data_IF_115012997817
#
_entry.id   IF_115012997817
#
_cell.length_a   1.000
_cell.length_b   1.000
_cell.length_c   1.000
_cell.angle_alpha   90.00
_cell.angle_beta   90.00
_cell.angle_gamma   90.00
#
_symmetry.space_group_name_H-M   'P 1'
#
loop_
_entity.id
_entity.type
_entity.pdbx_description
1 polymer ?
#
# COMPACT_ATOMS: atom_id res chain seq x y z
N UNK A 1 0.42 2.40 13.59
CA UNK A 1 1.16 1.30 13.36
C UNK A 1 2.71 0.78 13.24
N UNK A 2 3.23 1.19 11.60
CA UNK A 2 4.29 1.23 10.91
C UNK A 2 5.36 2.33 11.71
N UNK A 3 4.96 3.20 12.59
CA UNK A 3 5.60 3.95 13.61
C UNK A 3 6.54 3.21 14.65
N UNK A 4 5.82 2.21 15.36
CA UNK A 4 6.38 1.28 16.24
C UNK A 4 7.70 1.03 16.32
N UNK A 5 8.62 1.67 16.92
CA UNK A 5 9.79 1.41 16.87
C UNK A 5 10.52 -0.21 16.52
N UNK A 6 9.52 -1.24 17.26
CA UNK A 6 9.93 -2.57 17.21
C UNK A 6 10.15 -2.97 15.60
N UNK A 7 9.36 -2.23 14.68
CA UNK A 7 9.99 -2.46 13.30
C UNK A 7 10.98 -2.05 12.16
N UNK A 8 11.54 -0.87 13.02
CA UNK A 8 12.94 -0.30 12.59
C UNK A 8 13.95 -1.34 13.33
N UNK A 9 13.66 -1.20 14.51
CA UNK A 9 14.78 -2.00 15.45
C UNK A 9 14.92 -3.66 14.65
N UNK A 10 14.04 -4.49 14.40
CA UNK A 10 13.93 -5.73 13.68
C UNK A 10 14.33 -5.49 12.35
N UNK A 11 14.00 -4.65 11.25
CA UNK A 11 14.75 -4.60 10.32
C UNK A 11 16.16 -4.08 10.45
N UNK A 12 16.61 -3.81 10.95
CA UNK A 12 18.16 -3.45 11.27
C UNK A 12 18.64 -4.84 11.88
N UNK A 13 18.07 -5.52 12.67
CA UNK A 13 18.50 -6.91 12.73
C UNK A 13 18.47 -7.70 11.74
N UNK A 14 17.24 -8.32 11.43
CA UNK A 14 17.14 -9.08 10.32
C UNK A 14 17.43 -8.44 8.84
N UNK A 15 18.18 -7.34 8.41
CA UNK A 15 18.69 -6.59 6.85
C UNK A 15 20.08 -6.40 7.41
N UNK A 16 20.67 -6.72 8.55
CA UNK A 16 22.08 -6.08 8.91
C UNK A 16 23.07 -5.78 7.87
N UNK A 17 23.10 -7.20 6.59
CA UNK A 17 24.15 -7.23 5.59
C UNK A 17 23.13 -6.40 4.34
N UNK A 18 22.25 -6.37 4.04
CA UNK A 18 21.73 -5.81 2.86
C UNK A 18 21.58 -4.13 3.42
N UNK A 19 21.60 -3.84 4.55
CA UNK A 19 22.01 -2.19 4.96
C UNK A 19 22.79 -2.02 4.84
N UNK A 20 24.50 -2.79 4.91
CA UNK A 20 25.79 -2.25 4.45
C UNK A 20 26.03 -1.87 2.77
N UNK A 21 25.25 -2.67 1.89
CA UNK A 21 25.10 -2.67 0.49
C UNK A 21 24.16 -0.72 0.14
N UNK A 22 22.78 -1.39 0.67
CA UNK A 22 22.14 -0.70 0.33
C UNK A 22 22.10 1.44 0.89
N UNK A 23 23.17 2.39 0.48
CA UNK A 23 23.34 3.39 0.04
C UNK A 23 22.42 4.27 0.76
N UNK A 24 21.82 4.26 -0.10
CA UNK A 24 20.16 5.17 0.15
C UNK A 24 19.25 4.98 1.22
N UNK A 25 19.57 3.41 1.70
CA UNK A 25 19.17 3.14 3.54
C UNK A 25 19.92 3.71 4.13
N UNK A 26 21.36 3.61 4.42
CA UNK A 26 22.14 4.20 5.64
C UNK A 26 21.52 5.37 6.50
N UNK A 27 21.17 6.62 6.30
CA UNK A 27 20.63 7.70 7.08
C UNK A 27 19.14 7.41 7.27
N UNK A 28 18.68 6.18 7.56
CA UNK A 28 17.35 5.68 7.79
C UNK A 28 17.70 4.85 9.30
N UNK A 29 19.23 4.04 9.44
CA UNK A 29 19.81 3.13 10.45
C UNK A 29 19.77 4.49 11.65
N UNK A 30 19.07 4.14 13.10
CA UNK A 30 18.92 4.36 14.50
C UNK A 30 17.93 5.36 14.18
N UNK A 31 17.02 5.77 13.09
CA UNK A 31 15.88 6.65 13.46
C UNK A 31 14.92 5.94 13.48
N UNK A 32 14.18 5.53 14.55
CA UNK A 32 13.31 4.46 15.11
C UNK A 32 11.76 5.49 15.26
N UNK A 33 10.67 4.68 14.91
CA UNK A 33 9.51 4.94 15.12
C UNK A 33 9.06 5.95 13.39
N UNK A 34 10.37 5.94 12.81
CA UNK A 34 10.02 6.96 11.04
C UNK A 34 9.43 5.70 10.76
N UNK A 35 9.50 4.80 10.33
CA UNK A 35 8.63 3.85 9.72
C UNK A 35 9.39 3.87 7.84
N UNK A 36 10.44 4.69 7.79
CA UNK A 36 11.06 5.11 6.63
C UNK A 36 11.78 3.91 6.47
N UNK A 37 13.18 3.37 7.39
CA UNK A 37 13.39 2.35 7.09
C UNK A 37 13.04 1.55 6.57
N UNK A 38 11.78 0.44 6.90
CA UNK A 38 10.64 -0.63 6.71
C UNK A 38 10.76 -0.29 4.87
N UNK A 39 10.47 0.63 4.67
CA UNK A 39 9.67 1.60 3.53
C UNK A 39 11.20 1.27 2.12
N UNK A 40 12.04 2.04 2.34
CA UNK A 40 13.45 2.15 1.86
C UNK A 40 13.90 0.56 1.03
N UNK A 41 13.69 -0.73 2.90
CA UNK A 41 14.22 -1.98 2.22
C UNK A 41 13.52 -2.61 1.64
N UNK A 42 11.51 -1.80 1.45
CA UNK A 42 10.47 -2.60 0.21
C UNK A 42 11.09 -2.03 -0.94
N UNK A 43 11.22 -0.69 -0.65
CA UNK A 43 11.57 -0.53 -2.65
C UNK A 43 12.81 -1.49 -3.09
N UNK A 44 13.55 -1.48 -2.04
CA UNK A 44 14.72 -2.30 -2.59
C UNK A 44 14.89 -3.75 -2.84
N UNK A 45 13.25 -4.38 -2.14
CA UNK A 45 13.20 -5.60 -1.94
C UNK A 45 13.98 -7.05 -3.53
N UNK A 46 13.25 -6.61 -4.41
CA UNK A 46 14.13 -7.26 -5.50
C UNK A 46 15.48 -7.74 -5.23
N UNK A 47 16.30 -6.86 -4.85
CA UNK A 47 17.84 -6.46 -4.66
C UNK A 47 18.34 -7.26 -3.41
N UNK A 48 17.35 -7.49 -2.47
CA UNK A 48 17.33 -7.69 -1.00
C UNK A 48 17.95 -9.52 -1.07
N UNK A 49 19.28 -9.75 -0.53
CA UNK A 49 19.75 -10.87 -0.54
C UNK A 49 19.39 -11.90 0.71
N UNK A 50 19.14 -11.47 1.84
CA UNK A 50 19.16 -12.15 3.05
C UNK A 50 17.24 -12.38 2.83
N UNK A 51 17.74 -13.60 3.10
CA UNK A 51 16.41 -14.59 3.32
C UNK A 51 15.69 -13.98 4.74
N UNK A 52 16.11 -13.97 5.61
CA UNK A 52 15.22 -13.36 7.03
C UNK A 52 14.78 -11.88 6.55
N UNK A 53 15.72 -11.08 5.73
CA UNK A 53 15.26 -9.53 5.23
C UNK A 53 13.84 -9.46 4.31
N UNK A 54 14.30 -10.54 3.36
CA UNK A 54 13.24 -11.07 2.27
C UNK A 54 11.54 -11.18 3.05
N UNK A 55 11.76 -12.31 3.90
CA UNK A 55 10.90 -12.41 4.10
C UNK A 55 10.41 -11.62 5.77
N UNK A 56 10.78 -10.93 6.49
CA UNK A 56 10.36 -9.53 7.33
C UNK A 56 10.01 -8.28 6.06
N UNK A 57 10.40 -7.96 5.46
CA UNK A 57 10.23 -7.12 4.42
C UNK A 57 8.73 -7.91 3.86
N UNK A 58 8.36 -9.03 3.13
CA UNK A 58 7.37 -9.35 2.99
C UNK A 58 6.39 -9.51 3.94
N UNK A 59 6.59 -9.62 5.21
CA UNK A 59 5.23 -10.02 5.91
C UNK A 59 5.03 -8.12 6.59
N UNK A 60 5.79 -7.38 6.75
CA UNK A 60 5.88 -6.20 6.94
C UNK A 60 5.03 -5.49 5.76
N UNK A 61 4.73 -6.27 4.60
CA UNK A 61 4.45 -5.62 3.21
C UNK A 61 2.44 -5.37 3.90
N UNK A 62 2.15 -5.98 4.51
CA UNK A 62 0.69 -6.20 5.09
C UNK A 62 0.43 -4.86 6.11
N UNK A 63 1.13 -4.57 6.72
CA UNK A 63 1.99 -3.46 7.95
C UNK A 63 1.97 -2.10 7.52
N UNK A 64 2.72 -2.34 6.58
CA UNK A 64 3.09 -0.79 5.69
C UNK A 64 2.25 -0.43 4.95
N UNK A 65 1.73 -1.45 4.42
CA UNK A 65 0.27 -0.68 3.07
C UNK A 65 -0.79 -0.50 4.57
N UNK A 66 -1.16 -1.75 5.43
CA UNK A 66 -2.13 -0.67 6.32
C UNK A 66 -2.12 0.49 6.77
N UNK A 67 -0.48 1.59 6.58
CA UNK A 67 -0.29 2.52 7.42
C UNK A 67 0.23 3.80 6.18
N UNK A 68 -1.09 4.69 5.93
CA UNK A 68 -0.22 5.68 5.17
C UNK A 68 0.88 6.93 5.70
N UNK A 69 1.60 6.44 6.73
CA UNK A 69 2.55 7.04 6.59
C UNK A 69 3.99 6.78 5.89
N UNK A 70 3.92 5.92 4.69
CA UNK A 70 4.93 5.35 4.18
C UNK A 70 4.45 5.88 2.61
N UNK A 71 3.08 7.19 3.00
CA UNK A 71 2.52 7.83 1.86
C UNK A 71 3.38 9.35 2.25
N UNK A 72 4.45 9.64 3.10
CA UNK A 72 4.78 10.58 3.05
C UNK A 72 5.21 11.71 1.70
N UNK A 73 5.82 10.52 0.61
CA UNK A 73 5.84 11.00 -0.55
C UNK A 73 4.65 11.05 -1.60
N UNK A 74 3.35 9.93 -1.29
CA UNK A 74 2.15 10.08 -1.94
C UNK A 74 1.69 11.51 -1.44
N UNK A 75 1.48 11.70 0.03
CA UNK A 75 0.60 12.74 0.61
C UNK A 75 1.54 13.97 0.22
N UNK A 76 2.85 14.19 0.12
CA UNK A 76 3.52 15.17 -0.34
C UNK A 76 3.32 15.56 -1.67
N UNK A 77 2.97 14.71 -2.49
CA UNK A 77 3.10 14.86 -3.84
C UNK A 77 1.68 14.90 -4.55
N UNK A 78 0.46 14.63 -3.37
CA UNK A 78 -0.66 14.94 -4.01
C UNK A 78 -1.14 15.80 -3.11
N UNK A 79 -0.73 16.59 -2.24
CA UNK A 79 -1.55 17.45 -0.75
C UNK A 79 -2.00 18.34 -1.52
N UNK A 80 -1.37 19.13 -2.64
CA UNK A 80 -1.98 20.34 -3.60
C UNK A 80 -3.31 19.71 -4.17
N UNK A 81 -2.88 18.85 -5.08
CA UNK A 81 -4.45 18.37 -5.96
C UNK A 81 -5.52 17.53 -4.52
N UNK A 82 -4.82 16.73 -3.64
CA UNK A 82 -6.25 16.90 -2.46
C UNK A 82 -6.88 17.64 -2.13
N UNK A 83 -6.33 18.79 -1.75
CA UNK A 83 -7.18 20.27 -1.39
C UNK A 83 -7.74 21.00 -2.76
N UNK A 84 -7.16 20.74 -3.77
CA UNK A 84 -7.16 21.74 -4.71
C UNK A 84 -8.96 20.92 -5.73
N UNK A 85 -9.00 19.52 -5.43
CA UNK A 85 -9.84 18.55 -6.34
C UNK A 85 -10.49 18.19 -4.91
N UNK A 86 -10.69 18.44 -3.33
CA UNK A 86 -11.38 18.64 -2.50
C UNK A 86 -11.72 16.85 -2.40
N UNK A 87 -11.02 15.98 -2.69
CA UNK A 87 -10.51 14.75 -2.00
C UNK A 87 -10.30 14.35 -0.90
N UNK A 88 -10.54 14.95 0.15
CA UNK A 88 -10.32 14.69 1.30
C UNK A 88 -11.01 15.92 2.37
N UNK A 89 -11.09 15.79 3.55
CA UNK A 89 -11.50 16.58 4.78
C UNK A 89 -10.05 17.33 5.09
N UNK A 90 -10.46 18.32 5.82
CA UNK A 90 -9.46 19.31 6.39
C UNK A 90 -9.37 19.52 7.55
N UNK A 91 -11.01 19.25 7.97
CA UNK A 91 -11.58 19.86 9.31
C UNK A 91 -11.31 18.12 9.86
N UNK A 92 -10.56 18.01 10.83
CA UNK A 92 -10.64 17.54 12.34
C UNK A 92 -9.53 17.11 12.97
N UNK A 93 -8.67 18.39 13.63
CA UNK A 93 -7.47 18.14 14.79
C UNK A 93 -7.40 16.83 15.40
N UNK A 94 -8.48 16.08 15.46
CA UNK A 94 -8.34 14.98 15.95
C UNK A 94 -8.56 13.78 15.12
N UNK A 95 -7.86 12.71 15.28
CA UNK A 95 -7.77 11.24 15.54
C UNK A 95 -7.90 10.31 14.07
N UNK A 96 -7.17 9.68 13.94
CA UNK A 96 -6.38 8.88 12.39
C UNK A 96 -7.89 7.91 12.35
N UNK A 97 -8.90 8.39 11.54
CA UNK A 97 -9.90 7.57 10.62
C UNK A 97 -8.86 6.77 9.76
N UNK A 98 -8.62 5.43 9.68
CA UNK A 98 -8.04 4.56 8.56
C UNK A 98 -8.79 4.45 7.46
N UNK A 99 -10.18 4.66 7.67
CA UNK A 99 -11.48 4.48 6.56
C UNK A 99 -11.27 5.54 5.47
N UNK A 100 -10.83 7.00 5.62
CA UNK A 100 -10.92 7.83 4.76
C UNK A 100 -10.03 7.64 3.48
N UNK A 101 -8.43 6.84 4.09
CA UNK A 101 -7.47 6.73 2.99
C UNK A 101 -7.87 6.45 1.63
N UNK A 102 -8.69 5.39 1.46
CA UNK A 102 -9.33 4.64 0.21
C UNK A 102 -10.30 5.67 -0.25
N UNK A 103 -10.78 6.34 0.05
CA UNK A 103 -11.64 7.43 -0.35
C UNK A 103 -11.13 8.56 -0.98
N UNK A 104 -10.33 8.93 -0.45
CA UNK A 104 -9.17 10.02 -1.54
C UNK A 104 -8.09 9.15 -2.20
N UNK A 105 -7.45 8.16 -2.13
CA UNK A 105 -6.86 7.54 -3.32
C UNK A 105 -8.17 7.02 -4.21
N UNK A 106 -9.61 7.01 -3.79
CA UNK A 106 -10.79 6.68 -5.02
C UNK A 106 -10.77 7.88 -5.80
N UNK A 107 -11.10 9.19 -4.76
CA UNK A 107 -11.27 10.49 -5.36
C UNK A 107 -10.24 10.71 -6.45
N UNK A 108 -9.05 10.97 -6.07
CA UNK A 108 -8.14 11.03 -6.68
C UNK A 108 -7.82 10.31 -8.34
N UNK A 109 -8.14 9.13 -8.41
CA UNK A 109 -7.91 8.03 -9.29
C UNK A 109 -9.66 8.47 -10.25
N UNK A 110 -10.34 9.15 -9.58
CA UNK A 110 -11.68 9.19 -10.34
C UNK A 110 -11.43 10.11 -11.26
N UNK A 111 -10.27 11.51 -10.59
CA UNK A 111 -10.09 12.81 -11.35
C UNK A 111 -8.46 12.77 -11.86
N UNK A 112 -8.02 11.43 -12.01
CA UNK A 112 -6.74 11.56 -12.81
C UNK A 112 -5.79 12.59 -13.74
N UNK A 113 -6.49 12.82 -14.45
CA UNK A 113 -6.57 13.51 -15.73
C UNK A 113 -6.50 14.88 -15.25
N UNK A 114 -7.01 15.31 -13.80
CA UNK A 114 -6.75 16.65 -13.49
C UNK A 114 -5.13 16.51 -12.46
N UNK A 115 -4.66 15.56 -11.45
CA UNK A 115 -3.80 15.75 -11.28
C UNK A 115 -2.62 16.21 -11.70
N UNK A 116 -1.79 16.47 -10.61
CA UNK A 116 -0.21 16.96 -11.20
C UNK A 116 0.40 15.93 -11.25
N UNK A 117 1.33 16.06 -11.95
CA UNK A 117 2.40 15.46 -12.25
C UNK A 117 3.03 13.94 -11.30
N UNK A 118 3.68 14.48 -10.12
CA UNK A 118 3.83 14.10 -9.23
C UNK A 118 2.72 13.27 -8.70
N UNK A 119 1.73 13.41 -8.32
CA UNK A 119 0.18 12.81 -7.34
C UNK A 119 -0.10 11.73 -8.91
N UNK A 120 -0.05 12.03 -9.73
CA UNK A 120 -0.31 10.99 -10.96
C UNK A 120 0.69 10.02 -10.88
N UNK A 121 2.40 10.13 -10.75
CA UNK A 121 2.79 9.13 -10.58
C UNK A 121 2.58 8.11 -9.41
N UNK A 122 2.65 8.85 -8.10
CA UNK A 122 2.22 8.30 -6.88
C UNK A 122 1.12 7.33 -7.05
N UNK A 123 0.18 7.44 -7.67
CA UNK A 123 -1.41 7.25 -7.89
C UNK A 123 -1.46 5.68 -9.00
N UNK A 124 -0.52 5.59 -9.94
CA UNK A 124 0.03 4.82 -10.50
C UNK A 124 0.65 3.69 -10.25
N UNK A 125 1.48 4.31 -9.23
CA UNK A 125 2.50 3.59 -8.39
C UNK A 125 1.54 2.81 -7.63
N UNK A 126 0.51 3.15 -6.78
CA UNK A 126 -0.04 2.34 -6.01
C UNK A 126 -0.79 1.33 -6.49
N UNK A 127 -1.23 1.92 -7.74
CA UNK A 127 -2.27 0.67 -9.00
C UNK A 127 -1.41 -0.28 -9.07
N UNK A 128 -0.22 0.30 -9.43
CA UNK A 128 0.65 -1.09 -9.75
C UNK A 128 0.62 -2.10 -8.46
N UNK A 129 0.96 -1.79 -7.54
CA UNK A 129 1.60 -2.27 -5.96
C UNK A 129 0.06 -3.18 -5.65
N UNK A 130 -1.14 -2.44 -6.25
CA UNK A 130 -2.28 -3.30 -5.87
C UNK A 130 -2.93 -4.46 -6.50
N UNK A 131 -2.62 -4.34 -8.15
CA UNK A 131 -2.32 -4.89 -9.12
C UNK A 131 -1.79 -6.53 -8.65
N UNK A 132 -0.48 -6.22 -8.31
CA UNK A 132 0.60 -7.32 -7.49
C UNK A 132 0.15 -8.32 -6.50
N UNK A 133 -0.82 -7.50 -5.70
CA UNK A 133 -1.52 -7.66 -4.81
C UNK A 133 -2.58 -7.25 -4.23
N UNK A 134 -3.36 -8.75 -4.52
CA UNK A 134 -5.20 -7.97 -3.81
C UNK A 134 -5.15 -7.42 -2.60
N UNK A 135 -4.56 -7.81 -2.22
CA UNK A 135 -4.43 -7.40 -0.09
C UNK A 135 -4.39 -6.52 0.15
N UNK A 136 -3.54 -5.85 -0.67
CA UNK A 136 -2.97 -4.74 -1.00
C UNK A 136 -3.81 -3.58 -1.30
N UNK A 137 -5.10 -3.94 -1.83
CA UNK A 137 -6.34 -2.93 -1.95
C UNK A 137 -7.40 -2.80 -0.98
N UNK A 138 -7.21 -2.51 0.06
CA UNK A 138 -8.02 -2.95 1.13
C UNK A 138 -9.32 -2.85 0.16
N UNK A 139 -9.88 -1.57 0.02
CA UNK A 139 -11.47 -1.62 0.04
C UNK A 139 -12.08 -2.40 -0.99
N UNK A 140 -11.39 -3.12 -1.84
CA UNK A 140 -11.13 -4.76 -2.57
C UNK A 140 -11.24 -5.82 -2.13
N UNK A 141 -10.20 -5.71 -1.20
CA UNK A 141 -10.07 -7.19 -0.22
C UNK A 141 -10.79 -6.80 1.03
N UNK A 142 -11.64 -5.80 1.87
CA UNK A 142 -12.67 -6.32 2.46
C UNK A 142 -14.13 -6.19 2.23
N UNK A 143 -13.96 -5.52 0.62
CA UNK A 143 -15.37 -5.83 -0.11
C UNK A 143 -15.41 -7.70 -0.77
N UNK A 144 -14.12 -8.00 -1.24
CA UNK A 144 -14.13 -8.83 -1.92
C UNK A 144 -13.42 -10.55 -1.37
N UNK A 145 -13.20 -10.15 -0.01
CA UNK A 145 -12.04 -11.36 0.38
C UNK A 145 -12.68 -12.83 0.32
N UNK A 146 -14.27 -12.77 0.95
CA UNK A 146 -14.88 -14.12 0.72
C UNK A 146 -15.64 -14.43 -0.47
N UNK A 147 -15.28 -13.56 -1.46
CA UNK A 147 -15.78 -13.66 -2.93
C UNK A 147 -14.63 -14.64 -3.27
N UNK A 148 -13.35 -13.85 -3.14
CA UNK A 148 -11.94 -14.39 -3.33
C UNK A 148 -11.79 -15.81 -3.31
N UNK A 149 -12.08 -16.47 -1.70
CA UNK A 149 -11.68 -17.75 -1.50
C UNK A 149 -12.50 -18.54 -2.12
N UNK A 150 -14.29 -18.25 -2.62
CA UNK A 150 -15.19 -18.95 -3.11
C UNK A 150 -15.41 -19.03 -4.36
N UNK A 151 -15.02 -18.15 -5.52
CA UNK A 151 -14.95 -18.03 -6.77
C UNK A 151 -13.74 -17.99 -7.19
N UNK A 152 -12.55 -17.40 -6.64
CA UNK A 152 -10.73 -16.97 -7.40
C UNK A 152 -9.66 -17.51 -6.72
N UNK A 153 -10.15 -18.64 -5.79
CA UNK A 153 -9.29 -19.41 -4.68
C UNK A 153 -8.15 -20.04 -5.81
N UNK A 154 -8.46 -20.29 -6.66
CA UNK A 154 -7.32 -21.23 -7.70
C UNK A 154 -6.64 -19.90 -8.82
N UNK A 155 -6.90 -18.79 -8.58
CA UNK A 155 -6.17 -17.12 -9.22
C UNK A 155 -5.02 -16.72 -8.08
N UNK A 156 -3.83 -17.49 -8.13
CA UNK A 156 -2.10 -16.41 -7.55
C UNK A 156 -2.28 -14.98 -7.69
N UNK A 157 -2.27 -14.28 -6.55
CA UNK A 157 -1.57 -12.61 -7.00
C UNK A 157 -0.52 -12.51 -8.16
N UNK A 158 -1.20 -11.30 -8.21
CA UNK A 158 0.21 -10.46 -9.40
C UNK A 158 -0.78 -10.83 -10.77
N UNK A 159 -0.04 -9.13 -11.05
CA UNK A 159 -0.56 -8.16 -12.58
C UNK A 159 -2.21 -8.52 -12.93
N UNK A 160 -2.32 -8.11 -11.90
CA UNK A 160 -4.28 -7.74 -11.71
C UNK A 160 -5.19 -9.28 -11.51
N UNK A 161 -4.34 -10.56 -11.92
CA UNK A 161 -5.42 -11.31 -11.78
C UNK A 161 -6.52 -11.86 -11.06
N UNK A 162 -5.93 -11.27 -9.86
CA UNK A 162 -7.51 -11.47 -8.60
C UNK A 162 -8.42 -10.81 -9.18
N UNK A 163 -8.13 -9.59 -9.66
CA UNK A 163 -9.34 -8.39 -9.31
C UNK A 163 -9.70 -8.80 -10.86
N UNK A 164 -9.19 -9.29 -12.18
CA UNK A 164 -10.01 -9.66 -13.30
C UNK A 164 -10.57 -10.69 -12.67
N UNK A 165 -10.48 -12.01 -12.41
CA UNK A 165 -11.15 -12.97 -11.94
C UNK A 165 -12.61 -12.21 -10.96
N UNK A 166 -12.08 -11.40 -9.93
CA UNK A 166 -13.29 -11.05 -9.09
C UNK A 166 -14.35 -10.14 -10.44
N UNK A 167 -14.02 -9.07 -11.03
CA UNK A 167 -14.54 -8.68 -12.40
C UNK A 167 -15.33 -9.55 -12.95
N UNK A 168 -15.12 -10.30 -13.82
CA UNK A 168 -15.62 -11.18 -14.00
C UNK A 168 -16.69 -12.13 -14.01
N UNK A 169 -16.50 -12.25 -12.23
CA UNK A 169 -17.72 -13.30 -11.74
C UNK A 169 -19.00 -11.80 -11.23
N UNK A 170 -18.28 -10.83 -11.45
CA UNK A 170 -19.52 -10.04 -10.97
C UNK A 170 -20.99 -10.12 -10.98
N UNK A 171 -21.40 -10.98 -11.79
CA UNK A 171 -22.73 -11.15 -12.35
C UNK A 171 -23.46 -12.63 -11.72
N UNK A 172 -22.09 -12.97 -10.85
CA UNK A 172 -22.23 -14.37 -10.80
C UNK A 172 -23.18 -14.39 -9.48
N UNK A 173 -24.32 -15.33 -9.00
CA UNK A 173 -25.40 -15.45 -7.74
C UNK A 173 -24.91 -15.94 -6.91
N UNK A 174 -23.51 -16.45 -7.02
CA UNK A 174 -22.53 -16.69 -5.67
C UNK A 174 -22.33 -15.00 -4.90
N UNK A 175 -21.67 -14.11 -5.80
CA UNK A 175 -21.29 -12.80 -5.54
C UNK A 175 -21.57 -12.34 -4.19
N UNK A 176 -21.13 -11.59 -3.40
CA UNK A 176 -21.74 -10.99 -2.19
C UNK A 176 -22.50 -9.31 -3.08
N UNK A 177 -23.10 -9.00 -2.13
CA UNK A 177 -23.76 -7.90 -2.83
C UNK A 177 -22.88 -6.81 -2.70
N UNK A 178 -21.61 -6.78 -2.06
CA UNK A 178 -21.15 -5.69 -1.44
C UNK A 178 -20.57 -5.62 -2.46
N UNK A 179 -20.57 -5.74 -3.68
CA UNK A 179 -19.35 -5.14 -5.09
C UNK A 179 -20.72 -4.56 -6.62
N UNK A 180 -21.35 -4.62 -5.78
CA UNK A 180 -22.48 -4.19 -6.96
C UNK A 180 -22.97 -2.85 -7.40
N UNK A 181 -22.68 -1.97 -6.64
CA UNK A 181 -22.28 -0.60 -6.24
C UNK A 181 -21.17 0.54 -6.29
#
# INVERSE_FOLDING_TARGET
>A
MTLDPHFDDTAERQCSKDLKVFDECKELIGKRGSGRLVTCLYDLLPNITESSCRYFIKQMQAVVFNDWRLMEYFAYACMDDIKNLECGRLDDENEAIPHEQGAVVSCLSQKYNKLGQQCRKEIFRLAEMQSDDYHLDRALYYACRDDRERLCAYVSSGNGRVYRCLYDQKFNSMMSSAVSD
#
